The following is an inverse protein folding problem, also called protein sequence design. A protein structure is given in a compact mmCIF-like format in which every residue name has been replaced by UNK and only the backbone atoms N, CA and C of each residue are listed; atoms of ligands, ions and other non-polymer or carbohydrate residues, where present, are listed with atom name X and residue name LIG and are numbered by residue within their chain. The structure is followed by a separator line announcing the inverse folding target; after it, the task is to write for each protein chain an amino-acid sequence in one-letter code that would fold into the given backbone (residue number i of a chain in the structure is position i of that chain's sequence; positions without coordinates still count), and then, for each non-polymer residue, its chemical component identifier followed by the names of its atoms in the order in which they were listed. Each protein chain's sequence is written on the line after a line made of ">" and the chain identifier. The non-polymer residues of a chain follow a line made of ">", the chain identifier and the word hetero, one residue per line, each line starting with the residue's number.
data_IF_306970191700
#
_entry.id   IF_306970191700
#
_cell.length_a   1.000
_cell.length_b   1.000
_cell.length_c   1.000
_cell.angle_alpha   90.00
_cell.angle_beta   90.00
_cell.angle_gamma   90.00
#
_symmetry.space_group_name_H-M   'P 1'
#
loop_
_entity.id
_entity.type
_entity.pdbx_description
1 polymer ?
#
# COMPACT_ATOMS: atom_id res chain seq x y z
N UNK A 1 13.82 -8.50 -21.81
CA UNK A 1 13.92 -7.42 -21.15
C UNK A 1 12.76 -7.67 -20.24
N UNK A 2 12.71 -7.96 -18.91
CA UNK A 2 11.25 -8.56 -18.21
C UNK A 2 11.01 -8.42 -16.85
N UNK A 3 11.54 -7.42 -16.35
CA UNK A 3 11.89 -7.47 -15.01
C UNK A 3 11.23 -5.80 -14.26
N UNK A 4 10.63 -4.48 -15.53
CA UNK A 4 10.55 -3.04 -15.11
C UNK A 4 8.82 -3.15 -14.87
N UNK A 5 8.30 -4.05 -15.07
CA UNK A 5 6.84 -3.97 -14.75
C UNK A 5 6.45 -5.09 -13.87
N UNK A 6 7.14 -5.98 -12.90
CA UNK A 6 7.09 -6.99 -12.24
C UNK A 6 6.92 -6.16 -10.80
N UNK A 7 8.43 -5.70 -10.29
CA UNK A 7 8.30 -4.67 -9.52
C UNK A 7 7.63 -3.43 -9.03
N UNK A 8 7.13 -3.08 -10.32
CA UNK A 8 6.47 -1.65 -10.06
C UNK A 8 5.52 -1.37 -9.04
N UNK A 9 5.85 -0.87 -8.04
CA UNK A 9 5.03 -0.36 -6.76
C UNK A 9 5.20 -1.37 -6.09
N UNK A 10 6.15 -2.30 -5.58
CA UNK A 10 6.45 -3.26 -4.74
C UNK A 10 7.01 -2.51 -3.40
N UNK A 11 6.33 -2.74 -2.40
CA UNK A 11 6.84 -2.11 -1.08
C UNK A 11 8.33 -3.21 -0.86
N UNK A 12 8.77 -2.57 0.32
CA UNK A 12 10.17 -2.99 1.07
C UNK A 12 10.35 -4.40 1.37
N UNK A 13 9.03 -5.11 1.72
CA UNK A 13 8.86 -6.49 2.24
C UNK A 13 9.19 -7.36 1.05
N UNK A 14 7.92 -7.11 0.07
CA UNK A 14 7.70 -7.77 -1.19
C UNK A 14 9.05 -8.12 -1.93
N UNK A 15 9.78 -6.73 -1.90
CA UNK A 15 11.22 -6.92 -3.00
C UNK A 15 12.01 -7.85 -1.80
N UNK A 16 12.33 -7.94 -0.52
CA UNK A 16 12.89 -8.32 0.12
C UNK A 16 12.39 -9.83 -0.19
N UNK A 17 11.35 -10.67 -0.34
CA UNK A 17 10.96 -11.62 -0.23
C UNK A 17 11.03 -11.93 -1.73
N UNK A 18 11.46 -11.05 -2.92
CA UNK A 18 11.91 -11.08 -3.91
C UNK A 18 13.37 -11.60 -4.15
N UNK A 19 14.22 -11.17 -3.87
CA UNK A 19 15.17 -10.50 -3.90
C UNK A 19 15.57 -12.45 -3.21
N UNK A 20 15.46 -12.59 -1.59
CA UNK A 20 15.76 -14.01 -1.59
C UNK A 20 15.22 -15.17 -2.02
N UNK A 21 14.32 -15.54 -2.76
CA UNK A 21 13.60 -15.66 -4.16
C UNK A 21 14.78 -15.99 -5.18
N UNK A 22 15.44 -15.15 -5.60
CA UNK A 22 16.29 -14.86 -6.69
C UNK A 22 18.05 -15.40 -6.30
N UNK A 23 17.96 -16.12 -4.96
CA UNK A 23 19.31 -16.12 -4.32
C UNK A 23 20.28 -15.05 -4.28
N UNK A 24 20.01 -14.12 -3.48
CA UNK A 24 20.60 -12.99 -3.18
C UNK A 24 21.09 -13.53 -1.65
N UNK A 25 22.30 -13.17 -0.96
CA UNK A 25 22.36 -13.06 0.00
C UNK A 25 21.55 -12.15 0.85
N UNK A 26 21.69 -11.85 2.59
CA UNK A 26 20.44 -11.52 3.08
C UNK A 26 21.44 -10.39 3.47
N UNK A 27 22.87 -10.26 3.30
CA UNK A 27 23.31 -8.62 3.42
C UNK A 27 23.14 -8.15 2.20
N UNK A 28 23.32 -8.77 1.25
CA UNK A 28 23.08 -7.81 -0.34
C UNK A 28 21.39 -7.14 0.09
N UNK A 29 20.72 -7.97 0.33
CA UNK A 29 19.18 -7.61 0.41
C UNK A 29 19.01 -6.38 1.52
N UNK A 30 19.54 -6.56 2.43
CA UNK A 30 19.53 -5.21 3.78
C UNK A 30 19.94 -4.39 3.25
N UNK A 31 20.98 -4.43 2.38
CA UNK A 31 21.92 -3.38 1.89
C UNK A 31 21.05 -2.64 0.92
N UNK A 32 20.69 -3.32 -0.30
CA UNK A 32 19.74 -2.97 -1.41
C UNK A 32 18.60 -1.86 -0.53
N UNK A 33 17.66 -3.01 0.42
CA UNK A 33 16.57 -2.20 1.08
C UNK A 33 17.15 -1.03 1.69
N UNK A 34 18.13 -0.61 2.42
CA UNK A 34 18.33 0.62 3.36
C UNK A 34 18.50 1.85 2.11
N UNK A 35 18.80 1.66 1.22
CA UNK A 35 18.50 2.23 -0.05
C UNK A 35 17.05 3.31 0.27
N UNK A 36 16.31 2.51 0.47
CA UNK A 36 15.16 2.82 0.23
C UNK A 36 14.72 3.88 1.49
N UNK A 37 14.62 5.06 1.50
CA UNK A 37 13.60 5.68 2.69
C UNK A 37 12.45 5.61 3.21
N UNK A 38 12.30 5.86 3.99
CA UNK A 38 10.47 5.99 4.18
C UNK A 38 9.20 6.83 3.23
N UNK A 39 9.78 8.26 2.91
CA UNK A 39 9.58 8.65 2.12
C UNK A 39 9.60 7.56 1.07
N UNK A 40 10.58 7.82 0.41
CA UNK A 40 10.17 7.40 -0.94
C UNK A 40 9.31 6.08 -1.05
N UNK A 41 8.87 5.25 0.03
CA UNK A 41 7.79 4.35 0.45
C UNK A 41 6.78 4.71 0.46
N UNK A 42 6.44 5.71 0.90
CA UNK A 42 5.35 6.53 1.22
C UNK A 42 4.70 7.34 0.17
N UNK A 43 5.52 8.17 -0.62
CA UNK A 43 5.27 8.42 -1.74
C UNK A 43 4.95 7.45 -3.11
N UNK A 44 5.43 6.19 -2.72
CA UNK A 44 5.41 5.34 -4.05
C UNK A 44 4.06 4.66 -3.90
N UNK A 45 3.41 4.74 -2.76
CA UNK A 45 2.43 4.12 -2.01
C UNK A 45 1.28 4.89 -2.00
N UNK A 46 1.48 6.31 -1.92
CA UNK A 46 0.41 7.20 -2.29
C UNK A 46 -0.16 7.63 -3.68
N UNK A 47 1.15 6.98 -4.68
CA UNK A 47 0.96 6.79 -5.81
C UNK A 47 0.19 6.08 -6.56
N UNK A 48 0.01 5.02 -6.14
CA UNK A 48 -0.43 3.54 -6.54
C UNK A 48 -2.09 3.64 -6.11
N UNK A 49 -2.42 4.20 -4.86
CA UNK A 49 -3.66 4.81 -4.22
C UNK A 49 -4.61 5.37 -4.99
N UNK A 50 -3.75 6.57 -5.39
CA UNK A 50 -4.33 7.66 -6.05
C UNK A 50 -4.58 6.99 -7.62
N UNK A 51 -3.53 6.90 -8.21
CA UNK A 51 -3.95 6.17 -9.67
C UNK A 51 -4.83 5.22 -9.60
N UNK A 52 -5.14 4.46 -8.62
CA UNK A 52 -5.92 3.10 -8.31
C UNK A 52 -7.77 3.84 -8.32
N UNK A 53 -7.50 5.09 -7.79
CA UNK A 53 -9.10 5.80 -7.55
C UNK A 53 -9.30 6.93 -8.38
N UNK A 54 -8.33 6.98 -9.65
CA UNK A 54 -8.47 7.75 -10.76
C UNK A 54 -9.21 7.01 -11.98
N UNK A 55 -8.03 5.58 -11.80
CA UNK A 55 -8.81 4.42 -12.67
C UNK A 55 -10.09 3.55 -12.65
N UNK A 56 -10.64 3.90 -10.98
CA UNK A 56 -12.03 3.03 -11.36
C UNK A 56 -12.87 4.51 -10.19
N UNK A 57 -13.05 5.27 -11.37
CA UNK A 57 -14.13 6.58 -11.50
C UNK A 57 -15.14 6.61 -11.42
N UNK A 58 -15.94 5.15 -10.79
CA UNK A 58 -17.23 4.73 -10.40
C UNK A 58 -17.56 4.90 -9.17
N UNK A 59 -16.47 4.97 -8.41
CA UNK A 59 -16.87 4.96 -6.69
C UNK A 59 -18.10 6.12 -6.31
N UNK A 60 -18.95 5.76 -6.00
CA UNK A 60 -19.50 6.64 -5.30
C UNK A 60 -19.01 7.24 -3.79
N UNK A 61 -18.72 8.14 -3.92
CA UNK A 61 -18.34 8.67 -2.22
C UNK A 61 -19.07 9.21 -1.20
N UNK A 62 -20.33 9.33 -1.76
CA UNK A 62 -21.37 9.51 -0.84
C UNK A 62 -21.85 8.61 -0.33
N UNK A 63 -21.77 7.35 -0.79
CA UNK A 63 -21.84 5.62 -0.28
C UNK A 63 -20.86 5.50 0.87
N UNK A 64 -21.23 5.64 2.28
CA UNK A 64 -20.10 5.38 3.31
C UNK A 64 -20.13 3.84 2.74
N UNK A 65 -21.10 2.88 2.78
CA UNK A 65 -20.68 1.59 2.53
C UNK A 65 -19.59 1.16 1.52
N UNK A 66 -20.11 1.61 0.12
CA UNK A 66 -18.91 1.92 -0.70
C UNK A 66 -17.47 2.82 -0.66
N UNK A 67 -17.58 3.36 -0.08
CA UNK A 67 -16.47 3.95 0.96
C UNK A 67 -15.75 3.03 1.67
N UNK A 68 -15.95 2.63 2.80
CA UNK A 68 -15.39 1.79 3.46
C UNK A 68 -15.18 0.01 2.61
N UNK A 69 -15.83 -0.13 1.73
CA UNK A 69 -15.59 -1.25 1.09
C UNK A 69 -13.75 -0.81 -0.24
N UNK A 70 -14.08 0.02 -0.75
CA UNK A 70 -12.71 0.65 -1.61
C UNK A 70 -11.68 1.03 -0.38
N UNK A 71 -11.79 1.16 0.45
CA UNK A 71 -10.31 1.44 1.77
C UNK A 71 -9.96 0.22 1.66
N UNK A 72 -10.93 -0.94 2.10
CA UNK A 72 -10.25 -2.20 2.94
C UNK A 72 -9.50 -3.07 1.56
N UNK A 73 -9.85 -2.81 0.43
CA UNK A 73 -9.64 -3.12 -1.15
C UNK A 73 -7.71 -2.38 -1.62
N UNK A 74 -8.01 -1.47 -1.32
CA UNK A 74 -6.88 -0.44 -1.61
C UNK A 74 -5.77 -0.80 -0.42
N UNK A 75 -6.43 -0.69 1.06
CA UNK A 75 -5.42 -1.28 2.01
C UNK A 75 -4.93 -2.65 1.97
N UNK A 76 -5.82 -4.09 1.33
CA UNK A 76 -5.10 -5.28 0.82
C UNK A 76 -4.66 -4.93 -0.54
N UNK A 77 -4.58 -4.53 -1.09
CA UNK A 77 -4.18 -4.19 -2.18
C UNK A 77 -2.30 -3.45 -2.01
N UNK A 78 -2.39 -2.33 -0.96
CA UNK A 78 -0.81 -2.07 -0.50
C UNK A 78 0.08 -3.06 0.21
N UNK A 79 -0.73 -3.68 1.16
CA UNK A 79 -0.01 -5.11 1.72
C UNK A 79 0.33 -6.16 1.16
N UNK A 80 -0.90 -6.22 0.15
CA UNK A 80 0.07 -7.80 -0.73
C UNK A 80 0.88 -7.02 -1.91
N UNK A 81 1.29 -6.17 -1.96
CA UNK A 81 2.39 -5.33 -2.29
C UNK A 81 3.83 -5.27 -1.64
N UNK A 82 3.30 -5.82 -0.24
CA UNK A 82 4.96 -5.51 0.53
C UNK A 82 4.76 -4.11 1.27
N UNK A 83 3.90 -3.23 1.09
CA UNK A 83 3.99 -2.12 2.36
C UNK A 83 3.48 -2.20 3.51
N UNK A 84 3.95 -2.26 4.55
CA UNK A 84 3.58 -2.13 6.00
C UNK A 84 2.35 -1.53 6.16
N UNK A 85 1.22 -2.24 6.93
CA UNK A 85 -0.18 -2.47 7.52
C UNK A 85 -0.09 -0.82 7.68
N UNK A 86 0.22 -0.23 8.92
CA UNK A 86 0.08 1.03 9.15
C UNK A 86 0.33 1.82 7.67
N UNK A 87 1.78 1.73 7.12
CA UNK A 87 1.90 2.56 6.12
C UNK A 87 0.32 2.59 5.09
N UNK A 88 0.02 1.52 4.69
CA UNK A 88 -0.92 0.78 3.65
C UNK A 88 -2.40 1.92 4.39
N UNK A 89 -2.63 1.48 5.95
CA UNK A 89 -3.41 2.43 6.42
C UNK A 89 -3.60 3.72 6.24
N UNK A 90 -2.23 4.63 6.82
CA UNK A 90 -2.12 5.86 6.98
C UNK A 90 -2.47 6.44 5.08
N UNK A 91 -1.52 5.68 4.32
CA UNK A 91 -1.42 6.79 2.98
C UNK A 91 -2.92 6.51 2.69
N UNK A 92 -3.57 5.26 2.06
CA UNK A 92 -5.00 4.94 1.80
C UNK A 92 -6.08 6.16 2.64
N UNK A 93 -6.13 6.47 4.02
CA UNK A 93 -6.81 7.48 3.95
C UNK A 93 -6.71 8.61 3.85
N UNK A 94 -5.48 8.91 3.74
CA UNK A 94 -4.55 10.35 3.18
C UNK A 94 -4.97 10.49 1.93
N UNK A 95 -5.17 10.07 0.96
CA UNK A 95 -5.12 9.92 -0.08
C UNK A 95 -7.32 10.07 -0.72
N UNK A 96 -7.89 9.49 0.23
CA UNK A 96 -9.01 9.21 -0.06
C UNK A 96 -9.23 10.99 0.30
N UNK A 97 -9.02 11.52 1.53
CA UNK A 97 -9.21 12.89 1.82
C UNK A 97 -8.95 13.43 1.63
N UNK A 98 -7.77 13.28 0.22
CA UNK A 98 -6.94 15.02 -0.36
C UNK A 98 -8.14 14.52 -1.53
N UNK A 99 -8.03 13.55 -2.18
CA UNK A 99 -8.69 13.49 -3.74
C UNK A 99 -10.51 13.28 -3.56
N UNK A 100 -10.99 13.01 -2.58
CA UNK A 100 -12.35 12.77 -2.58
C UNK A 100 -13.22 13.76 -2.04
N UNK A 101 -12.27 14.09 -0.73
CA UNK A 101 -13.19 14.95 0.18
C UNK A 101 -13.95 14.00 1.42
N UNK A 102 -13.52 12.93 0.93
CA UNK A 102 -14.27 11.99 2.29
C UNK A 102 -13.38 11.39 3.43
N UNK A 103 -13.90 12.00 4.45
CA UNK A 103 -12.87 11.85 5.46
C UNK A 103 -12.99 10.31 6.06
N UNK A 104 -12.21 9.59 6.07
CA UNK A 104 -12.28 7.96 6.88
C UNK A 104 -12.37 8.00 7.83
N UNK A 105 -13.09 7.82 8.47
CA UNK A 105 -13.45 7.59 9.99
C UNK A 105 -13.07 5.69 10.29
N UNK A 106 -12.37 5.03 9.56
CA UNK A 106 -12.18 3.59 9.67
C UNK A 106 -11.49 3.27 11.18
N UNK A 107 -11.97 2.44 12.35
CA UNK A 107 -11.59 1.85 13.59
C UNK A 107 -10.29 1.52 12.90
N UNK A 108 -9.31 1.40 14.07
CA UNK A 108 -8.23 1.13 14.35
C UNK A 108 -7.68 0.32 13.59
N UNK A 109 -6.35 -0.36 13.00
CA UNK A 109 -6.02 -1.46 12.58
C UNK A 109 -5.89 -2.31 13.60
N UNK A 110 -5.54 -1.74 15.27
CA UNK A 110 -5.13 -2.76 16.76
C UNK A 110 -6.63 -3.32 16.57
N UNK A 111 -7.94 -3.02 16.53
CA UNK A 111 -8.87 -3.64 16.81
C UNK A 111 -8.90 -4.52 16.58
N UNK A 112 -8.49 -5.08 15.11
CA UNK A 112 -8.63 -6.21 14.58
C UNK A 112 -8.04 -7.58 15.29
N UNK A 113 -7.01 -6.94 16.16
CA UNK A 113 -6.16 -8.48 16.72
C UNK A 113 -6.62 -8.36 17.94
N UNK A 114 -7.89 -8.95 18.11
CA UNK A 114 -8.32 -9.31 19.45
C UNK A 114 -9.85 -9.98 19.24
N UNK A 115 -9.42 -11.09 18.37
CA UNK A 115 -9.91 -12.63 18.88
C UNK A 115 -10.18 -13.71 17.98
N UNK A 116 -9.73 -14.65 18.96
CA UNK A 116 -9.16 -16.03 18.53
C UNK A 116 -7.65 -15.97 18.92
#
# INVERSE_FOLDING_TARGET
>A
MRSRHTHAGRGRRALAVELRRKGVEDEHVDQALSTISDDAERSRAYALAAQRIERTNTINWSDRAEQERTTRKLIGMLSRRGYAPGLAYSVVTQVIAERCGAEIELPDPETTSSDL
#
